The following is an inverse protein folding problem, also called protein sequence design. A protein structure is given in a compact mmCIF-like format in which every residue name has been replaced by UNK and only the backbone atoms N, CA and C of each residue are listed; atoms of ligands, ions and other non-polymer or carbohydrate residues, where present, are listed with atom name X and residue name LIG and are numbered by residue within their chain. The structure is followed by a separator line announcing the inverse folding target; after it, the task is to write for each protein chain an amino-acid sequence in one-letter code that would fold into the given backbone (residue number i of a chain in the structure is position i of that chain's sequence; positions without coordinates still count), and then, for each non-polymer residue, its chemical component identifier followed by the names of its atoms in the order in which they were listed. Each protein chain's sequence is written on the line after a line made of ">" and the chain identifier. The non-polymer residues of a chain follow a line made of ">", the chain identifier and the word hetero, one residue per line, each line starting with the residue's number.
data_IF_222849799340
#
_entry.id   IF_222849799340
#
_cell.length_a   1.000
_cell.length_b   1.000
_cell.length_c   1.000
_cell.angle_alpha   90.00
_cell.angle_beta   90.00
_cell.angle_gamma   90.00
#
_symmetry.space_group_name_H-M   'P 1'
#
loop_
_entity.id
_entity.type
_entity.pdbx_description
1 polymer ?
#
# COMPACT_ATOMS: atom_id res chain seq x y z
N UNK A 1 -5.37 -46.77 -8.77
CA UNK A 1 -5.34 -45.89 -7.38
C UNK A 1 -4.68 -44.73 -7.71
N UNK A 2 -5.63 -43.44 -7.75
CA UNK A 2 -5.45 -41.59 -7.85
C UNK A 2 -4.39 -41.61 -7.25
N UNK A 3 -3.56 -40.86 -7.43
CA UNK A 3 -2.77 -39.52 -6.31
C UNK A 3 -3.49 -38.75 -5.51
N UNK A 4 -3.36 -38.95 -4.00
CA UNK A 4 -4.29 -39.21 -3.00
C UNK A 4 -5.06 -37.63 -3.13
N UNK A 5 -4.56 -36.69 -3.44
CA UNK A 5 -4.95 -34.99 -3.90
C UNK A 5 -5.29 -34.69 -5.16
N UNK A 6 -6.25 -34.42 -5.89
CA UNK A 6 -6.01 -33.54 -7.16
C UNK A 6 -4.73 -32.09 -6.94
N UNK A 7 -4.05 -31.83 -7.79
CA UNK A 7 -3.40 -30.52 -7.83
C UNK A 7 -4.43 -29.89 -8.30
N UNK A 8 -4.61 -29.15 -7.81
CA UNK A 8 -5.36 -27.73 -8.15
C UNK A 8 -4.96 -26.38 -8.21
N UNK A 9 -4.94 -25.45 -9.08
CA UNK A 9 -4.91 -23.58 -8.63
C UNK A 9 -4.54 -23.33 -7.67
N UNK A 10 -3.59 -23.05 -6.65
CA UNK A 10 -3.38 -22.73 -5.42
C UNK A 10 -3.37 -23.96 -4.71
N UNK A 11 -2.88 -25.14 -4.45
CA UNK A 11 -2.71 -26.15 -4.01
C UNK A 11 -1.49 -25.97 -3.03
N UNK A 12 -1.56 -26.02 -1.78
CA UNK A 12 -0.08 -26.07 -0.76
C UNK A 12 1.35 -27.28 -0.82
N UNK A 13 1.89 -26.63 -1.06
CA UNK A 13 2.90 -27.99 -0.60
C UNK A 13 3.62 -27.91 0.60
N UNK A 14 4.84 -28.37 0.98
CA UNK A 14 5.10 -28.57 2.64
C UNK A 14 6.15 -27.41 2.36
N UNK A 15 6.40 -26.96 0.78
CA UNK A 15 7.76 -25.13 1.23
C UNK A 15 6.87 -24.38 1.48
N UNK A 16 5.39 -24.33 1.33
CA UNK A 16 4.49 -22.93 1.23
C UNK A 16 4.52 -23.15 3.13
N UNK A 17 4.31 -23.81 4.19
CA UNK A 17 4.20 -23.62 5.14
C UNK A 17 5.28 -22.96 6.29
N UNK A 18 5.00 -22.58 6.80
CA UNK A 18 5.89 -21.62 7.81
C UNK A 18 6.93 -22.68 8.63
N UNK A 19 6.00 -23.71 8.91
CA UNK A 19 6.80 -24.95 9.85
C UNK A 19 6.89 -25.93 8.92
N UNK A 20 8.18 -26.36 8.30
CA UNK A 20 8.45 -27.89 7.51
C UNK A 20 8.92 -28.92 8.54
N UNK A 21 8.15 -29.72 8.56
CA UNK A 21 9.09 -31.45 9.59
C UNK A 21 9.52 -32.07 8.26
N UNK A 22 10.81 -31.90 9.33
CA UNK A 22 12.00 -32.68 8.58
C UNK A 22 11.96 -33.97 9.06
N UNK A 23 11.75 -34.83 8.18
CA UNK A 23 11.83 -36.62 8.81
C UNK A 23 12.58 -37.50 7.99
N UNK A 24 13.09 -38.10 8.39
CA UNK A 24 14.16 -39.49 7.80
C UNK A 24 13.85 -40.56 7.83
N UNK A 25 13.70 -41.16 6.89
CA UNK A 25 13.26 -42.84 6.48
C UNK A 25 14.02 -43.80 7.14
N UNK A 26 15.64 -43.20 7.19
CA UNK A 26 16.41 -44.39 7.24
C UNK A 26 16.91 -44.18 8.94
N UNK A 27 16.57 -43.31 9.77
CA UNK A 27 16.42 -42.86 10.83
C UNK A 27 15.60 -43.55 11.44
N UNK A 28 14.18 -43.58 11.24
CA UNK A 28 12.84 -43.03 11.69
C UNK A 28 12.31 -45.19 11.87
N UNK A 29 12.11 -45.22 13.11
CA UNK A 29 11.33 -46.81 13.81
C UNK A 29 10.05 -46.89 12.81
N UNK A 30 9.07 -45.84 12.65
CA UNK A 30 8.16 -45.56 12.50
C UNK A 30 6.84 -46.66 13.15
N UNK A 31 7.39 -45.92 14.53
CA UNK A 31 6.55 -46.52 16.08
C UNK A 31 5.03 -45.69 16.10
N UNK A 32 4.93 -44.46 15.30
CA UNK A 32 3.84 -43.78 14.86
C UNK A 32 3.78 -42.01 16.37
N UNK A 33 4.60 -42.69 17.56
CA UNK A 33 4.78 -41.79 18.85
C UNK A 33 4.49 -40.42 18.39
N UNK A 34 5.22 -39.77 17.30
CA UNK A 34 5.39 -38.19 16.92
C UNK A 34 4.14 -37.49 16.34
N UNK A 35 3.44 -39.05 15.66
CA UNK A 35 2.22 -38.28 15.14
C UNK A 35 0.87 -38.38 15.99
N UNK A 36 1.15 -39.75 17.19
CA UNK A 36 0.43 -39.50 18.12
C UNK A 36 0.78 -37.94 19.14
N UNK A 37 1.14 -37.63 19.37
CA UNK A 37 1.89 -36.61 20.44
C UNK A 37 1.49 -35.23 19.73
N UNK A 38 1.17 -35.18 18.02
CA UNK A 38 0.93 -33.22 17.68
C UNK A 38 0.00 -32.97 17.88
N UNK A 39 0.15 -32.02 18.56
CA UNK A 39 -1.40 -31.53 18.91
C UNK A 39 -2.25 -30.91 17.99
N UNK A 40 -1.43 -30.24 16.92
CA UNK A 40 -2.32 -30.05 15.40
C UNK A 40 -2.90 -30.77 14.61
N UNK A 41 -2.41 -31.95 15.09
CA UNK A 41 -2.57 -33.40 13.89
C UNK A 41 -1.60 -32.81 12.49
N UNK A 42 -0.95 -32.35 12.63
CA UNK A 42 0.04 -31.69 11.46
C UNK A 42 0.97 -32.74 10.65
N UNK A 43 1.08 -33.86 11.05
CA UNK A 43 1.63 -34.85 10.48
C UNK A 43 0.89 -35.94 10.56
N UNK A 44 0.97 -37.12 9.82
CA UNK A 44 0.47 -38.59 9.29
C UNK A 44 1.24 -39.40 9.16
N UNK A 45 0.99 -40.46 9.77
CA UNK A 45 1.87 -42.00 9.45
C UNK A 45 0.87 -42.95 8.73
N UNK A 46 1.34 -42.97 7.53
CA UNK A 46 0.67 -43.98 6.19
C UNK A 46 1.54 -44.12 5.18
N UNK A 47 1.09 -44.91 4.40
CA UNK A 47 1.57 -45.38 3.02
C UNK A 47 1.05 -44.51 1.88
N UNK A 48 2.32 -43.66 1.10
CA UNK A 48 1.27 -42.73 0.04
C UNK A 48 1.95 -43.19 -0.81
N UNK A 49 1.44 -42.47 -2.09
CA UNK A 49 2.01 -42.76 -3.51
C UNK A 49 2.75 -41.84 -4.05
N UNK A 50 3.49 -41.17 -3.97
CA UNK A 50 5.06 -40.25 -4.75
C UNK A 50 4.98 -40.89 -6.05
N UNK A 51 5.12 -39.40 -6.68
CA UNK A 51 5.07 -38.86 -8.23
C UNK A 51 6.64 -38.86 -8.49
N UNK A 52 7.77 -39.67 -9.25
CA UNK A 52 9.12 -39.11 -9.73
C UNK A 52 8.74 -39.03 -10.93
N UNK A 53 9.25 -38.07 -11.50
CA UNK A 53 9.55 -36.92 -12.72
C UNK A 53 10.67 -37.36 -13.57
N UNK A 54 10.98 -38.51 -14.32
CA UNK A 54 12.85 -38.69 -14.56
C UNK A 54 12.77 -38.20 -16.05
N UNK A 55 13.43 -36.87 -15.99
CA UNK A 55 13.55 -35.82 -17.04
C UNK A 55 14.94 -36.01 -17.60
N UNK A 56 15.26 -36.53 -18.80
CA UNK A 56 16.51 -36.97 -19.39
C UNK A 56 17.20 -35.65 -19.70
N UNK A 57 18.44 -35.81 -19.20
CA UNK A 57 19.20 -35.10 -19.83
C UNK A 57 19.27 -34.80 -21.18
N UNK A 58 18.39 -33.86 -21.91
CA UNK A 58 18.93 -33.19 -23.23
C UNK A 58 17.25 -32.91 -23.95
N UNK A 59 16.76 -32.29 -24.33
CA UNK A 59 16.06 -32.03 -25.33
C UNK A 59 15.19 -33.02 -26.45
N UNK A 60 15.91 -34.07 -26.21
CA UNK A 60 15.51 -35.04 -27.34
C UNK A 60 14.33 -35.61 -26.58
N UNK A 61 14.50 -36.39 -25.48
CA UNK A 61 13.43 -37.28 -24.85
C UNK A 61 12.06 -36.28 -23.81
N UNK A 62 10.93 -36.92 -23.91
CA UNK A 62 10.10 -36.36 -23.32
C UNK A 62 10.10 -36.70 -21.68
N UNK A 63 10.15 -36.57 -20.80
CA UNK A 63 10.05 -36.33 -19.52
C UNK A 63 9.01 -37.93 -18.59
N UNK A 64 9.54 -38.92 -18.13
CA UNK A 64 8.51 -40.00 -17.75
C UNK A 64 7.85 -39.38 -16.53
N UNK A 65 6.92 -40.61 -16.47
CA UNK A 65 5.97 -39.96 -15.07
C UNK A 65 6.13 -41.37 -14.14
N UNK A 66 6.67 -41.70 -13.30
CA UNK A 66 6.95 -43.04 -12.56
C UNK A 66 6.18 -42.98 -11.32
N UNK A 67 5.77 -43.43 -10.35
CA UNK A 67 5.04 -43.52 -9.08
C UNK A 67 5.23 -44.47 -8.10
N UNK A 68 5.91 -44.13 -7.32
CA UNK A 68 7.03 -44.83 -6.36
C UNK A 68 5.82 -45.53 -5.36
N UNK A 69 5.99 -45.65 -4.18
CA UNK A 69 5.09 -46.11 -2.74
C UNK A 69 5.90 -45.77 -1.78
N UNK A 70 5.82 -44.86 -0.76
CA UNK A 70 6.57 -44.48 0.09
C UNK A 70 5.44 -44.98 2.01
N UNK A 71 6.36 -45.13 2.47
CA UNK A 71 5.36 -46.01 3.65
C UNK A 71 6.59 -44.99 4.92
N UNK A 72 6.03 -43.79 5.73
CA UNK A 72 6.49 -42.91 6.72
C UNK A 72 5.68 -41.74 7.07
N UNK A 73 6.39 -40.79 7.78
CA UNK A 73 5.56 -39.77 7.90
C UNK A 73 5.41 -38.33 6.98
N UNK A 74 3.96 -38.33 6.78
CA UNK A 74 3.75 -37.13 5.46
C UNK A 74 3.62 -35.31 6.86
N UNK A 75 3.85 -34.12 6.27
CA UNK A 75 3.08 -33.42 6.64
C UNK A 75 2.21 -32.83 5.96
N UNK A 76 1.07 -32.82 6.64
CA UNK A 76 -0.16 -32.23 5.93
C UNK A 76 -0.04 -30.84 5.42
N UNK A 77 -0.44 -30.45 4.43
CA UNK A 77 -0.29 -29.42 3.48
C UNK A 77 -1.39 -28.25 3.46
N UNK A 78 -2.91 -28.38 4.61
CA UNK A 78 -3.69 -27.97 5.03
C UNK A 78 -3.65 -27.14 5.68
N UNK A 79 -3.75 -25.52 5.45
CA UNK A 79 -3.39 -24.38 6.70
C UNK A 79 -4.29 -24.60 7.75
N UNK A 80 -5.41 -25.72 8.36
CA UNK A 80 -5.88 -26.02 9.39
C UNK A 80 -4.95 -27.03 10.47
N UNK A 81 -4.23 -27.39 9.59
CA UNK A 81 -3.23 -28.20 10.81
C UNK A 81 -2.01 -28.04 10.37
N UNK A 82 -1.43 -26.92 10.41
CA UNK A 82 0.00 -26.06 10.06
C UNK A 82 0.43 -26.44 11.52
N UNK A 83 2.15 -26.45 11.26
CA UNK A 83 2.46 -26.84 12.31
C UNK A 83 3.11 -25.55 13.09
N UNK A 84 3.20 -25.93 14.44
CA UNK A 84 3.15 -24.56 15.27
C UNK A 84 4.60 -24.26 15.65
N UNK A 85 5.70 -25.68 15.68
CA UNK A 85 7.07 -24.94 15.53
C UNK A 85 7.17 -25.71 17.26
N UNK A 86 6.42 -26.68 18.11
CA UNK A 86 6.59 -26.97 19.47
C UNK A 86 7.46 -27.66 19.63
N UNK A 87 7.59 -28.66 18.45
CA UNK A 87 9.15 -29.79 18.45
C UNK A 87 8.45 -30.81 19.62
N UNK A 88 7.66 -31.25 19.95
CA UNK A 88 6.86 -32.36 20.62
C UNK A 88 7.25 -33.43 19.81
N UNK A 89 7.40 -33.49 18.60
CA UNK A 89 7.44 -34.40 17.71
C UNK A 89 8.62 -34.97 17.92
N UNK A 90 9.77 -34.48 17.76
CA UNK A 90 11.06 -34.74 18.15
C UNK A 90 11.47 -34.99 19.60
N UNK A 91 11.07 -34.30 20.75
CA UNK A 91 11.02 -34.51 22.18
C UNK A 91 10.40 -36.10 21.78
N UNK A 92 9.63 -36.73 21.40
CA UNK A 92 9.10 -37.87 21.67
C UNK A 92 9.86 -39.04 20.60
N UNK A 93 10.72 -38.44 19.75
CA UNK A 93 11.03 -39.48 19.08
C UNK A 93 13.04 -40.31 19.24
N UNK A 94 13.05 -41.52 19.25
CA UNK A 94 13.83 -42.11 20.33
C UNK A 94 15.10 -41.90 19.52
N UNK A 95 14.62 -41.93 18.18
CA UNK A 95 16.28 -41.64 17.05
C UNK A 95 16.59 -40.29 16.68
N UNK A 96 15.30 -38.86 17.56
CA UNK A 96 15.68 -37.62 16.21
C UNK A 96 15.31 -37.81 15.16
N UNK A 97 14.85 -39.11 14.48
CA UNK A 97 14.42 -39.11 13.30
C UNK A 97 13.22 -38.12 12.64
N UNK A 98 13.03 -37.02 13.58
CA UNK A 98 11.89 -35.72 13.11
C UNK A 98 11.80 -34.70 13.83
N UNK A 99 12.22 -33.33 13.12
CA UNK A 99 12.15 -32.38 13.83
C UNK A 99 11.11 -31.03 12.86
N UNK A 100 10.89 -30.10 13.32
CA UNK A 100 10.19 -28.85 12.87
C UNK A 100 11.23 -27.87 12.63
N UNK A 101 11.47 -27.45 10.97
CA UNK A 101 12.28 -26.32 10.80
C UNK A 101 11.22 -25.21 10.45
N UNK A 102 11.99 -23.93 10.63
CA UNK A 102 11.34 -22.83 10.74
C UNK A 102 11.75 -22.49 9.32
N UNK A 103 10.72 -22.13 8.47
CA UNK A 103 11.20 -21.38 7.10
C UNK A 103 10.75 -19.38 7.27
N UNK A 104 11.88 -18.79 6.82
CA UNK A 104 11.56 -17.13 6.74
C UNK A 104 11.01 -16.24 6.08
N UNK A 105 11.03 -17.23 4.70
CA UNK A 105 10.39 -16.44 3.64
C UNK A 105 8.88 -16.84 3.29
N UNK A 106 8.17 -17.95 3.75
CA UNK A 106 7.00 -18.32 3.35
C UNK A 106 5.98 -18.14 3.98
N UNK A 107 5.20 -16.63 3.14
CA UNK A 107 4.26 -16.04 3.25
C UNK A 107 2.81 -16.38 1.96
N UNK A 108 3.18 -17.74 2.00
CA UNK A 108 2.10 -18.42 1.01
C UNK A 108 0.90 -18.66 2.09
N UNK A 109 1.34 -19.22 2.89
CA UNK A 109 -0.17 -19.81 3.90
C UNK A 109 -0.59 -18.39 4.27
N UNK A 110 -0.58 -17.47 4.70
CA UNK A 110 -1.00 -16.33 4.70
C UNK A 110 -2.77 -15.87 3.63
N UNK A 111 -2.50 -16.48 2.22
CA UNK A 111 -3.38 -16.73 1.52
C UNK A 111 -4.64 -17.30 1.47
N UNK A 112 -4.05 -18.31 2.18
CA UNK A 112 -4.91 -19.60 2.73
C UNK A 112 -6.03 -18.98 3.85
N UNK A 113 -5.22 -18.66 4.81
CA UNK A 113 -6.34 -17.93 5.65
C UNK A 113 -7.03 -16.99 5.77
N UNK A 114 -7.21 -16.13 5.04
CA UNK A 114 -7.57 -15.11 4.55
C UNK A 114 -8.70 -15.03 3.20
N UNK A 115 -9.15 -16.48 2.98
CA UNK A 115 -10.08 -16.69 1.40
C UNK A 115 -11.39 -16.56 2.28
N UNK A 116 -11.52 -15.97 3.36
CA UNK A 116 -13.03 -15.63 3.76
C UNK A 116 -13.62 -13.97 3.64
N UNK A 117 -12.58 -13.50 2.95
CA UNK A 117 -13.19 -11.95 2.56
C UNK A 117 -13.52 -10.99 3.75
N UNK A 118 -13.09 -11.38 5.15
CA UNK A 118 -13.58 -10.09 6.30
C UNK A 118 -13.02 -9.27 6.25
N UNK A 119 -12.98 -8.18 6.18
CA UNK A 119 -12.57 -6.66 5.87
C UNK A 119 -11.81 -6.33 7.28
N UNK A 120 -10.40 -6.55 7.59
CA UNK A 120 -9.90 -6.12 8.68
C UNK A 120 -10.32 -4.66 9.11
N UNK A 121 -10.94 -4.47 9.94
CA UNK A 121 -11.23 -3.07 10.71
C UNK A 121 -10.29 -2.73 11.15
N UNK A 122 -9.65 -1.71 10.79
CA UNK A 122 -8.43 -1.03 11.49
C UNK A 122 -8.98 0.17 12.37
N UNK A 123 -8.98 -0.09 13.84
CA UNK A 123 -9.09 0.59 14.65
C UNK A 123 -8.16 1.39 15.06
N UNK A 124 -7.61 2.80 15.42
CA UNK A 124 -6.26 3.07 16.09
C UNK A 124 -5.27 2.46 16.77
N UNK A 125 -4.39 3.09 16.47
CA UNK A 125 -3.12 1.96 17.54
C UNK A 125 -3.08 1.20 17.84
N UNK A 126 -2.67 -0.19 16.96
CA UNK A 126 -2.61 -1.75 17.76
C UNK A 126 -1.14 -1.80 16.68
N UNK A 127 -0.03 -2.48 17.27
CA UNK A 127 1.35 -3.06 17.04
C UNK A 127 0.82 -4.08 16.44
N UNK A 128 0.56 -4.02 14.91
CA UNK A 128 0.23 -5.10 13.87
C UNK A 128 1.87 -4.38 13.05
N UNK A 129 2.75 -5.57 12.76
CA UNK A 129 3.55 -5.05 11.57
C UNK A 129 3.38 -5.48 10.59
N UNK A 130 1.78 -5.87 9.98
CA UNK A 130 1.42 -6.05 8.96
C UNK A 130 0.71 -5.08 8.05
N UNK A 131 1.13 -4.50 6.84
CA UNK A 131 0.44 -3.38 6.14
C UNK A 131 -0.56 -3.79 5.00
N UNK A 132 -1.48 -2.77 4.47
CA UNK A 132 -2.41 -3.55 2.86
C UNK A 132 -1.73 -4.25 2.51
N UNK A 133 -0.51 -3.15 2.08
CA UNK A 133 0.24 -3.79 1.04
C UNK A 133 0.91 -4.45 1.08
N UNK A 134 1.06 -5.45 1.98
CA UNK A 134 1.88 -6.95 2.45
C UNK A 134 0.37 -7.80 2.02
N UNK A 135 -0.29 -7.35 2.04
CA UNK A 135 -1.54 -8.31 1.70
C UNK A 135 -2.02 -8.08 0.44
N UNK A 136 -1.45 -7.24 -0.53
CA UNK A 136 -1.51 -7.66 -2.02
C UNK A 136 -0.42 -8.34 -2.88
N UNK A 137 -0.83 -9.36 -3.60
CA UNK A 137 0.10 -9.92 -3.85
C UNK A 137 -0.20 -9.64 -5.82
N UNK A 138 1.01 -9.28 -6.55
CA UNK A 138 0.52 -8.75 -7.98
C UNK A 138 1.18 -10.25 -8.52
N UNK A 139 0.09 -10.60 -9.66
CA UNK A 139 0.42 -12.32 -10.21
C UNK A 139 1.18 -11.34 -11.89
N UNK A 140 2.26 -12.06 -11.83
CA UNK A 140 2.48 -11.63 -13.60
C UNK A 140 1.45 -11.46 -14.59
N UNK A 141 1.54 -10.29 -15.27
CA UNK A 141 0.24 -9.96 -15.72
C UNK A 141 1.17 -10.47 -16.97
N UNK A 142 2.34 -10.72 -17.66
CA UNK A 142 2.89 -10.71 -18.77
C UNK A 142 2.15 -12.52 -19.30
N UNK A 143 1.57 -13.21 -18.23
CA UNK A 143 1.15 -14.79 -18.66
C UNK A 143 -0.42 -14.36 -18.96
N UNK A 144 -1.13 -13.46 -18.97
CA UNK A 144 -2.46 -13.51 -19.21
C UNK A 144 -2.82 -12.70 -20.99
N UNK A 145 -1.77 -12.14 -21.38
CA UNK A 145 -1.76 -11.56 -22.98
C UNK A 145 -1.51 -11.92 -23.54
N UNK A 146 -2.10 -12.58 -24.78
CA UNK A 146 -1.10 -12.83 -26.50
C UNK A 146 -1.38 -11.64 -26.88
N UNK A 147 -0.13 -11.19 -27.45
CA UNK A 147 1.11 -12.14 -26.99
C UNK A 147 1.46 -11.48 -25.78
N UNK A 148 2.45 -11.81 -25.23
CA UNK A 148 2.76 -11.42 -24.14
C UNK A 148 3.27 -9.95 -23.87
N UNK A 149 3.18 -9.01 -23.23
CA UNK A 149 3.49 -7.81 -22.75
C UNK A 149 5.36 -7.49 -22.79
N UNK A 150 5.86 -7.43 -23.44
CA UNK A 150 7.71 -7.17 -23.19
C UNK A 150 7.74 -6.14 -23.38
N UNK A 151 8.03 -6.07 -21.66
CA UNK A 151 8.73 -4.55 -20.92
C UNK A 151 9.85 -4.09 -22.18
N UNK A 152 10.59 -4.77 -22.56
CA UNK A 152 11.41 -4.23 -24.29
C UNK A 152 11.03 -3.77 -25.30
N UNK A 153 9.26 -3.40 -25.43
CA UNK A 153 9.10 -3.41 -26.76
C UNK A 153 8.07 -2.64 -26.40
N UNK A 154 7.27 -2.35 -25.26
CA UNK A 154 6.23 -1.56 -24.63
C UNK A 154 6.76 -0.21 -24.11
N UNK A 155 6.46 1.10 -24.76
CA UNK A 155 6.53 1.70 -23.83
C UNK A 155 5.82 2.42 -22.61
N UNK A 156 6.21 2.53 -21.62
CA UNK A 156 4.75 2.49 -20.24
C UNK A 156 5.04 3.33 -20.07
N UNK A 157 4.00 4.80 -19.88
CA UNK A 157 3.52 5.82 -19.73
C UNK A 157 3.27 6.48 -18.04
N UNK A 158 3.90 6.32 -17.22
CA UNK A 158 3.79 6.15 -15.74
C UNK A 158 3.16 7.86 -15.48
N UNK A 159 2.28 8.64 -16.02
CA UNK A 159 1.89 9.85 -15.81
C UNK A 159 0.43 9.65 -15.92
N UNK A 160 -0.49 10.45 -14.93
CA UNK A 160 -1.62 10.25 -14.41
C UNK A 160 -1.99 11.98 -14.71
N UNK A 161 -4.04 12.25 -14.84
CA UNK A 161 -4.14 12.89 -14.92
C UNK A 161 -4.43 13.60 -13.48
N UNK A 162 -4.20 15.09 -13.38
CA UNK A 162 -4.73 15.95 -12.19
C UNK A 162 -6.01 17.01 -12.87
N UNK A 163 -7.00 16.75 -12.35
CA UNK A 163 -8.38 17.79 -12.88
C UNK A 163 -9.22 17.01 -13.30
N UNK A 164 -9.89 17.83 -14.04
CA UNK A 164 -11.87 17.86 -14.57
C UNK A 164 -11.59 17.59 -16.10
N UNK A 165 -11.87 16.14 -16.73
CA UNK A 165 -11.85 15.70 -17.93
C UNK A 165 -12.79 16.56 -18.23
N UNK A 166 -12.97 16.78 -19.36
CA UNK A 166 -14.28 17.24 -19.96
C UNK A 166 -15.38 15.45 -20.84
N UNK A 167 -16.18 16.10 -20.60
CA UNK A 167 -16.56 14.71 -21.83
C UNK A 167 -16.30 15.21 -23.28
N UNK A 168 -16.27 14.48 -24.30
CA UNK A 168 -16.01 14.44 -25.15
C UNK A 168 -16.37 15.68 -26.38
N UNK A 169 -17.80 15.45 -26.28
CA UNK A 169 -18.71 15.86 -26.82
C UNK A 169 -18.37 17.74 -26.38
N UNK A 170 -18.32 17.93 -25.33
CA UNK A 170 -18.33 19.45 -25.13
C UNK A 170 -17.21 19.71 -24.58
N UNK A 171 -15.80 18.87 -24.82
CA UNK A 171 -14.20 18.95 -25.39
C UNK A 171 -14.45 19.97 -26.38
N UNK A 172 -15.02 18.68 -27.36
CA UNK A 172 -15.31 19.62 -29.00
C UNK A 172 -15.69 21.03 -28.66
N UNK A 173 -16.96 21.63 -28.30
CA UNK A 173 -17.70 22.46 -28.09
C UNK A 173 -17.16 23.34 -27.55
N UNK A 174 -16.57 23.65 -26.85
CA UNK A 174 -15.20 24.19 -26.14
C UNK A 174 -14.18 24.72 -27.06
N UNK A 175 -13.19 24.07 -27.81
CA UNK A 175 -12.40 23.59 -29.03
C UNK A 175 -13.07 24.83 -29.65
N UNK A 176 -14.07 24.22 -30.45
CA UNK A 176 -14.75 24.97 -31.57
C UNK A 176 -15.04 26.90 -30.93
N UNK A 177 -15.43 27.12 -29.99
CA UNK A 177 -15.77 28.03 -29.39
C UNK A 177 -15.00 29.05 -28.36
N UNK A 178 -13.93 28.33 -28.88
CA UNK A 178 -12.58 29.09 -27.94
C UNK A 178 -13.53 29.37 -26.02
N UNK A 179 -14.27 28.19 -25.84
CA UNK A 179 -14.85 28.29 -24.38
C UNK A 179 -13.80 27.96 -23.66
N UNK A 180 -13.61 28.69 -21.83
CA UNK A 180 -12.91 28.26 -20.77
C UNK A 180 -12.75 26.92 -20.35
N UNK A 181 -11.98 26.27 -20.78
CA UNK A 181 -11.28 24.40 -20.19
C UNK A 181 -11.10 25.00 -18.75
N UNK A 182 -11.55 24.14 -18.12
CA UNK A 182 -10.69 23.10 -16.64
C UNK A 182 -9.43 22.99 -16.98
N UNK A 183 -8.30 22.97 -16.32
CA UNK A 183 -6.90 23.30 -16.45
C UNK A 183 -6.76 21.49 -15.85
N UNK A 184 -6.63 20.66 -17.01
CA UNK A 184 -5.98 19.25 -16.19
C UNK A 184 -3.96 19.46 -16.66
N UNK A 185 -3.44 18.61 -15.84
CA UNK A 185 -2.75 18.12 -15.81
C UNK A 185 -1.74 16.99 -15.80
N UNK A 186 -0.69 16.95 -16.04
CA UNK A 186 0.03 15.51 -16.23
C UNK A 186 0.63 14.97 -14.79
N UNK A 187 0.79 14.40 -14.14
CA UNK A 187 1.38 14.25 -12.71
C UNK A 187 1.84 13.09 -12.73
N UNK A 188 2.87 12.97 -12.18
CA UNK A 188 3.34 12.03 -11.39
C UNK A 188 2.40 10.69 -10.47
N UNK A 189 1.75 9.54 -10.44
CA UNK A 189 0.67 8.86 -9.55
C UNK A 189 0.72 9.05 -8.14
N UNK A 190 2.25 9.63 -7.98
CA UNK A 190 2.23 9.84 -6.26
C UNK A 190 2.24 10.99 -5.89
N UNK A 191 1.66 11.79 -5.12
CA UNK A 191 1.61 12.80 -4.60
C UNK A 191 2.03 12.91 -3.38
N UNK A 192 3.17 14.17 -3.19
CA UNK A 192 3.50 13.87 -1.51
C UNK A 192 1.99 14.52 -0.85
N UNK A 193 1.93 13.81 0.64
CA UNK A 193 0.86 14.34 1.10
C UNK A 193 0.20 15.41 1.85
N UNK A 194 -0.40 16.87 2.27
CA UNK A 194 -0.79 17.63 3.09
C UNK A 194 0.26 17.34 4.58
N UNK A 195 1.11 18.00 4.46
CA UNK A 195 1.87 18.12 5.68
C UNK A 195 2.23 19.76 6.51
N UNK A 196 1.44 20.03 7.75
CA UNK A 196 1.45 21.66 7.57
C UNK A 196 2.88 22.68 8.24
N UNK A 197 2.66 23.44 7.66
CA UNK A 197 3.72 24.59 7.91
C UNK A 197 3.68 24.69 9.28
N UNK A 198 4.74 23.98 10.38
CA UNK A 198 4.10 23.91 11.32
C UNK A 198 4.27 22.54 12.47
N UNK A 199 3.70 21.49 11.68
CA UNK A 199 3.40 20.16 12.09
C UNK A 199 5.05 19.55 11.64
N UNK A 200 5.59 20.29 10.52
CA UNK A 200 7.09 20.29 9.83
C UNK A 200 8.21 21.54 10.27
N UNK A 201 8.87 21.31 10.36
CA UNK A 201 10.20 22.36 10.35
C UNK A 201 9.87 23.30 8.87
N UNK A 202 10.18 24.35 9.16
CA UNK A 202 10.52 25.36 8.01
C UNK A 202 11.57 24.70 6.90
N UNK A 203 12.37 24.60 7.69
CA UNK A 203 13.93 23.91 6.48
C UNK A 203 13.35 22.26 6.27
N UNK A 204 12.38 21.44 6.36
CA UNK A 204 12.33 20.51 6.13
C UNK A 204 11.54 20.27 4.77
N UNK A 205 10.15 21.70 5.02
CA UNK A 205 9.29 21.68 4.28
C UNK A 205 9.65 22.76 2.93
N UNK A 206 10.83 23.34 2.94
CA UNK A 206 11.72 24.11 1.86
C UNK A 206 12.77 23.03 1.29
N UNK A 207 13.02 22.22 1.85
CA UNK A 207 14.12 20.67 1.44
C UNK A 207 13.02 20.17 0.34
N UNK A 208 11.78 19.66 1.19
CA UNK A 208 10.87 18.80 0.53
C UNK A 208 10.05 19.45 -0.92
N UNK A 209 10.02 20.53 -0.88
CA UNK A 209 9.53 21.55 -1.97
C UNK A 209 10.88 21.97 -3.00
N UNK A 210 12.25 21.80 -2.92
CA UNK A 210 13.47 22.10 -3.73
C UNK A 210 13.61 20.49 -4.46
N UNK A 211 13.07 19.63 -3.57
CA UNK A 211 13.23 18.14 -3.82
C UNK A 211 11.83 17.90 -5.34
N UNK A 212 11.17 18.63 -5.13
CA UNK A 212 9.88 18.40 -6.47
C UNK A 212 10.34 19.23 -7.24
N UNK A 213 10.81 20.94 -6.82
CA UNK A 213 10.98 21.57 -7.96
C UNK A 213 12.49 20.78 -9.05
N UNK A 214 13.44 20.28 -8.43
CA UNK A 214 14.39 19.19 -9.01
C UNK A 214 13.29 18.16 -9.57
N UNK A 215 12.66 17.39 -9.15
CA UNK A 215 12.26 16.57 -9.90
C UNK A 215 10.91 16.42 -11.27
N UNK A 216 10.80 18.20 -11.28
CA UNK A 216 10.07 18.52 -12.39
C UNK A 216 10.82 19.07 -13.32
N UNK A 217 11.73 19.94 -13.21
CA UNK A 217 12.70 20.95 -13.68
C UNK A 217 14.11 19.97 -14.21
N UNK A 218 14.38 18.92 -13.70
CA UNK A 218 15.59 18.48 -14.00
C UNK A 218 15.17 17.03 -14.35
N UNK A 219 14.48 16.02 -13.68
CA UNK A 219 13.77 14.63 -14.13
C UNK A 219 12.73 14.97 -15.25
N UNK A 220 12.47 16.06 -15.12
CA UNK A 220 11.05 15.34 -16.24
C UNK A 220 9.90 14.57 -15.64
N UNK A 221 9.61 14.55 -14.17
CA UNK A 221 8.60 13.82 -13.56
C UNK A 221 7.73 15.05 -12.68
N UNK A 222 6.66 14.84 -13.17
CA UNK A 222 5.71 15.91 -12.72
C UNK A 222 4.94 15.75 -11.45
N UNK A 223 5.88 15.40 -10.50
CA UNK A 223 5.41 15.05 -9.07
C UNK A 223 4.97 16.63 -8.16
N UNK A 224 3.73 16.64 -7.28
CA UNK A 224 3.13 17.52 -7.19
C UNK A 224 3.05 17.22 -5.01
N UNK A 225 3.36 18.65 -4.40
CA UNK A 225 2.71 18.31 -3.16
C UNK A 225 1.67 19.05 -2.54
N UNK A 226 1.68 18.43 -1.38
CA UNK A 226 -0.17 19.25 -0.76
C UNK A 226 0.69 20.19 0.69
N UNK A 227 0.08 21.38 0.45
CA UNK A 227 0.97 21.96 1.60
C UNK A 227 0.10 21.86 2.83
N UNK A 228 -0.45 21.37 3.48
CA UNK A 228 -1.18 20.73 4.39
C UNK A 228 -1.91 22.37 4.96
N UNK A 229 -2.78 21.71 5.89
CA UNK A 229 -3.38 22.71 6.68
C UNK A 229 -3.26 24.37 7.40
N UNK A 230 -1.78 24.52 7.19
CA UNK A 230 -1.02 25.13 8.03
C UNK A 230 -0.69 26.42 7.84
N UNK A 231 -1.48 26.75 6.13
CA UNK A 231 -0.66 28.27 5.65
C UNK A 231 0.82 27.46 4.76
N UNK A 232 0.68 28.80 3.89
CA UNK A 232 2.25 28.90 3.39
C UNK A 232 2.92 29.96 3.27
N UNK A 233 4.11 30.41 3.59
CA UNK A 233 4.38 31.67 3.71
C UNK A 233 4.64 32.24 2.28
N UNK A 234 4.00 33.67 2.16
CA UNK A 234 3.86 33.81 1.00
C UNK A 234 5.66 34.07 0.04
N UNK A 235 6.31 34.73 0.87
CA UNK A 235 7.99 34.51 0.04
C UNK A 235 7.88 33.29 -0.74
N UNK A 236 7.65 31.76 0.36
CA UNK A 236 7.60 30.64 -0.85
C UNK A 236 6.50 30.49 -1.95
N UNK A 237 5.28 30.99 -2.07
CA UNK A 237 4.53 31.43 -3.05
C UNK A 237 5.20 32.11 -3.85
N UNK A 238 5.80 32.77 -3.45
CA UNK A 238 6.66 33.98 -4.91
C UNK A 238 7.93 33.64 -5.65
N UNK A 239 8.51 32.49 -4.81
CA UNK A 239 9.90 32.14 -5.23
C UNK A 239 9.85 31.49 -6.71
N UNK A 240 11.00 31.43 -7.24
CA UNK A 240 11.48 30.86 -8.29
C UNK A 240 11.37 28.91 -8.02
N UNK A 241 11.72 28.55 -6.81
CA UNK A 241 11.82 27.30 -6.12
C UNK A 241 11.11 26.61 -5.72
N UNK A 242 9.26 27.31 -5.90
CA UNK A 242 8.54 27.10 -5.06
C UNK A 242 7.13 26.96 -6.11
N UNK A 243 6.92 25.74 -6.79
CA UNK A 243 6.20 25.60 -7.64
C UNK A 243 5.69 24.26 -7.60
N UNK A 244 4.50 23.68 -8.27
CA UNK A 244 3.60 22.20 -8.17
C UNK A 244 2.82 22.26 -6.68
N UNK A 245 2.46 23.37 -6.46
CA UNK A 245 1.73 22.87 -4.80
C UNK A 245 0.26 22.60 -5.13
N UNK A 246 -0.27 22.07 -4.71
CA UNK A 246 -1.35 21.64 -4.10
C UNK A 246 -2.14 22.65 -2.52
N UNK A 247 -3.31 23.84 -3.02
CA UNK A 247 -2.83 24.24 -1.49
C UNK A 247 -4.29 23.59 -0.98
N UNK A 248 -4.23 23.64 0.38
CA UNK A 248 -5.18 23.18 0.91
C UNK A 248 -6.29 23.84 2.06
N UNK A 249 -7.48 24.02 1.85
CA UNK A 249 -8.30 24.09 2.61
C UNK A 249 -8.80 22.93 3.74
N UNK A 250 -8.61 23.41 5.32
CA UNK A 250 -8.93 22.80 6.29
C UNK A 250 -10.03 23.92 6.85
N UNK A 251 -10.81 23.17 8.10
CA UNK A 251 -11.80 23.97 8.98
C UNK A 251 -11.11 25.06 9.81
N UNK A 252 -10.05 24.99 9.74
CA UNK A 252 -9.54 26.42 10.52
C UNK A 252 -9.06 26.87 9.87
N UNK A 253 -9.24 27.02 8.26
CA UNK A 253 -8.80 28.04 7.53
C UNK A 253 -7.71 29.13 7.36
N UNK A 254 -6.75 28.34 8.26
CA UNK A 254 -5.56 29.05 8.68
C UNK A 254 -4.54 29.11 7.76
N UNK A 255 -3.79 30.67 7.24
CA UNK A 255 -3.28 31.01 6.03
C UNK A 255 -3.89 31.47 4.82
N UNK A 256 -5.21 31.26 4.57
CA UNK A 256 -5.71 31.50 3.69
C UNK A 256 -6.14 32.75 3.33
N UNK A 257 -5.72 33.63 4.12
CA UNK A 257 -5.50 35.64 4.12
C UNK A 257 -4.37 35.65 3.27
N UNK A 258 -2.85 35.25 3.72
CA UNK A 258 -1.41 35.19 3.13
C UNK A 258 -1.52 34.59 1.59
N UNK A 259 -2.31 33.45 1.99
CA UNK A 259 -2.07 32.62 0.28
C UNK A 259 -3.06 33.61 -0.73
N UNK A 260 -4.47 33.83 -0.38
CA UNK A 260 -5.13 35.09 -1.51
C UNK A 260 -4.31 35.81 -1.85
N UNK A 261 -3.65 36.92 -1.12
CA UNK A 261 -2.75 37.86 -1.10
C UNK A 261 -2.07 37.56 -2.00
N UNK A 262 -1.43 36.30 -2.10
CA UNK A 262 0.28 35.76 -2.69
C UNK A 262 -0.56 35.21 -4.16
N UNK A 263 -1.57 34.70 -4.36
CA UNK A 263 -1.94 34.04 -5.60
C UNK A 263 -1.49 35.21 -6.63
N UNK A 264 -1.57 36.44 -6.54
CA UNK A 264 -1.58 36.96 -8.28
C UNK A 264 -0.24 37.03 -8.00
N UNK A 265 0.88 37.05 -7.60
CA UNK A 265 2.36 36.85 -7.11
C UNK A 265 2.75 35.67 -7.36
N UNK A 266 1.68 34.51 -7.46
CA UNK A 266 2.83 33.51 -7.40
C UNK A 266 3.65 32.99 -8.77
N UNK A 267 4.46 32.29 -8.99
CA UNK A 267 4.97 32.49 -10.10
C UNK A 267 4.59 30.71 -11.01
N UNK A 268 3.75 30.16 -10.71
CA UNK A 268 2.51 29.04 -10.83
C UNK A 268 1.29 28.85 -10.33
N UNK A 269 0.56 28.69 -11.22
CA UNK A 269 -0.55 28.72 -10.62
C UNK A 269 -0.42 27.29 -9.71
N UNK A 270 -1.67 27.33 -8.51
CA UNK A 270 -1.83 26.32 -7.89
C UNK A 270 -2.51 24.89 -8.80
N UNK A 271 -1.75 23.77 -8.51
CA UNK A 271 -1.86 22.48 -9.46
C UNK A 271 -3.56 22.04 -8.84
N UNK A 272 -3.89 22.22 -7.90
CA UNK A 272 -4.97 21.71 -7.49
C UNK A 272 -5.42 22.78 -6.19
N UNK A 273 -6.85 22.95 -5.83
CA UNK A 273 -7.23 23.14 -4.20
C UNK A 273 -7.64 21.88 -3.48
N UNK A 274 -6.98 21.69 -2.38
CA UNK A 274 -7.56 20.31 -2.15
C UNK A 274 -8.86 20.79 -0.35
N UNK A 275 -9.73 19.93 -0.93
CA UNK A 275 -10.86 20.55 0.52
C UNK A 275 -10.86 19.47 1.14
N UNK A 276 -9.94 19.66 2.58
CA UNK A 276 -9.94 18.70 3.92
C UNK A 276 -10.97 18.30 4.70
N UNK A 277 -11.65 17.49 4.19
CA UNK A 277 -13.04 17.05 5.48
C UNK A 277 -12.41 16.42 6.54
N UNK A 278 -11.30 15.02 6.70
CA UNK A 278 -10.70 14.29 7.63
C UNK A 278 -9.45 14.34 7.01
N UNK A 279 -8.98 13.56 8.18
CA UNK A 279 -7.65 12.47 8.09
C UNK A 279 -7.82 11.37 8.71
N UNK A 280 -7.36 10.26 8.23
CA UNK A 280 -7.22 8.81 8.76
C UNK A 280 -7.09 8.87 9.94
N UNK A 281 -5.69 10.06 10.51
CA UNK A 281 -5.11 9.71 12.04
C UNK A 281 -6.18 9.66 12.80
N UNK A 282 -7.39 11.15 12.66
CA UNK A 282 -8.14 11.37 13.48
C UNK A 282 -9.56 11.87 12.60
N UNK A 283 -10.47 10.91 12.82
CA UNK A 283 -11.37 11.49 11.45
C UNK A 283 -12.18 11.85 12.10
N UNK A 284 -13.23 12.07 12.93
CA UNK A 284 -13.77 12.91 13.55
C UNK A 284 -13.24 14.17 14.64
N UNK A 285 -12.17 14.65 14.19
CA UNK A 285 -11.41 16.10 14.84
C UNK A 285 -10.74 16.99 13.32
N UNK A 286 -10.75 18.07 13.70
CA UNK A 286 -9.62 19.22 13.20
C UNK A 286 -8.26 18.55 13.19
N UNK A 287 -7.98 19.39 12.61
CA UNK A 287 -6.30 19.67 13.31
C UNK A 287 -5.62 20.05 14.76
N UNK A 288 -4.59 19.88 14.85
CA UNK A 288 -3.95 20.47 16.50
C UNK A 288 -2.37 21.07 16.24
N UNK A 289 -2.16 22.03 16.37
CA UNK A 289 -0.78 22.53 16.54
C UNK A 289 -1.11 22.84 17.91
N UNK A 290 -0.10 22.57 19.05
CA UNK A 290 0.86 22.48 19.97
C UNK A 290 1.25 24.30 20.36
N UNK A 291 0.60 24.76 21.19
CA UNK A 291 1.71 26.20 21.50
C UNK A 291 2.66 26.10 21.38
N UNK A 292 3.39 25.74 21.92
CA UNK A 292 5.17 25.74 21.70
C UNK A 292 5.99 25.46 20.58
N UNK A 293 5.02 24.87 19.51
CA UNK A 293 5.29 25.07 18.09
C UNK A 293 4.62 26.54 17.25
N UNK A 294 4.22 27.33 17.58
CA UNK A 294 3.48 28.97 17.31
C UNK A 294 4.78 29.64 17.85
N UNK A 295 5.55 29.45 17.11
CA UNK A 295 6.58 30.82 17.00
C UNK A 295 6.09 31.76 15.88
N UNK A 296 7.00 32.62 16.12
CA UNK A 296 6.62 34.25 15.33
C UNK A 296 6.00 33.84 14.16
N UNK A 297 7.13 33.33 12.93
CA UNK A 297 6.59 32.85 11.79
C UNK A 297 5.26 31.76 11.69
N UNK A 298 4.73 30.87 12.46
CA UNK A 298 3.34 30.32 12.14
C UNK A 298 2.68 31.18 12.60
N UNK A 299 2.93 31.98 13.89
CA UNK A 299 1.70 32.85 14.05
C UNK A 299 1.10 33.92 13.16
N UNK A 300 2.48 34.49 12.44
CA UNK A 300 2.27 35.29 11.18
C UNK A 300 1.23 34.75 10.10
N UNK A 301 1.83 33.38 9.89
CA UNK A 301 1.39 32.66 8.43
C UNK A 301 -0.07 31.93 8.43
N UNK A 302 -0.42 32.01 9.91
CA UNK A 302 -2.00 31.60 10.70
C UNK A 302 -2.41 32.65 10.98
N UNK A 303 -2.31 33.93 11.00
CA UNK A 303 -3.25 34.96 11.73
C UNK A 303 -3.76 34.85 12.81
N UNK A 304 -2.45 34.13 13.86
CA UNK A 304 -2.99 33.90 15.05
C UNK A 304 -1.63 33.98 16.27
N UNK A 305 -2.18 34.60 17.41
CA UNK A 305 -1.31 34.98 18.43
C UNK A 305 0.08 33.87 18.68
N UNK A 306 1.43 34.16 18.71
CA UNK A 306 2.27 33.45 19.23
C UNK A 306 2.45 32.71 20.45
N UNK A 307 2.66 31.53 20.93
CA UNK A 307 1.99 30.71 22.08
C UNK A 307 0.86 30.46 22.47
N UNK A 308 -0.05 30.30 21.23
CA UNK A 308 -1.22 29.70 21.26
C UNK A 308 -1.38 28.30 20.67
N UNK A 309 -2.20 26.98 21.52
CA UNK A 309 -3.05 25.89 20.79
C UNK A 309 -3.61 26.28 19.61
N UNK A 310 -3.54 25.54 18.98
CA UNK A 310 -4.29 25.72 17.78
C UNK A 310 -5.30 24.67 17.42
N UNK A 311 -6.24 24.10 18.01
CA UNK A 311 -7.05 23.15 17.69
C UNK A 311 -8.19 23.82 16.12
N UNK A 312 -8.21 22.94 15.70
CA UNK A 312 -9.15 23.09 14.29
C UNK A 312 -10.73 22.57 14.96
N UNK A 313 -11.41 23.36 14.74
CA UNK A 313 -13.06 22.73 14.18
C UNK A 313 -13.19 21.36 13.54
N UNK A 314 -13.83 20.55 14.20
CA UNK A 314 -14.04 19.28 13.45
C UNK A 314 -15.03 19.49 12.14
N UNK A 315 -15.75 20.05 11.61
CA UNK A 315 -16.15 20.75 10.51
C UNK A 315 -15.77 22.01 10.20
N UNK A 316 -16.02 22.35 8.87
CA UNK A 316 -16.32 23.46 8.04
C UNK A 316 -17.62 23.86 8.39
N UNK A 317 -17.53 25.00 8.84
CA UNK A 317 -18.48 26.20 9.45
C UNK A 317 -19.25 26.27 8.36
N UNK A 318 -18.79 26.12 7.37
CA UNK A 318 -20.00 26.65 5.89
C UNK A 318 -20.54 25.17 5.23
N UNK A 319 -20.04 24.03 5.73
CA UNK A 319 -20.51 23.00 4.93
C UNK A 319 -21.38 22.27 6.01
N UNK A 320 -22.21 22.40 6.36
CA UNK A 320 -23.21 21.26 7.03
C UNK A 320 -23.91 20.26 6.98
N UNK A 321 -23.88 20.49 5.26
CA UNK A 321 -24.90 19.16 4.58
C UNK A 321 -24.35 19.53 3.03
N UNK A 322 -24.49 17.83 2.27
CA UNK A 322 -23.82 17.73 1.12
C UNK A 322 -24.51 19.06 -0.17
N UNK A 323 -25.83 19.36 0.02
CA UNK A 323 -26.26 20.39 -0.81
C UNK A 323 -25.80 21.36 -0.70
N UNK A 324 -25.21 21.95 0.78
CA UNK A 324 -24.38 23.20 0.48
C UNK A 324 -23.00 23.40 0.37
N UNK A 325 -22.41 22.07 0.79
CA UNK A 325 -20.75 21.87 0.44
C UNK A 325 -20.92 21.62 -1.68
N UNK A 326 -22.36 20.96 -2.08
CA UNK A 326 -22.07 21.41 -3.26
C UNK A 326 -22.52 22.44 -4.16
N UNK A 327 -23.62 23.02 -3.41
CA UNK A 327 -23.58 24.67 -3.99
C UNK A 327 -22.87 25.86 -4.10
N UNK A 328 -22.17 25.62 -2.56
CA UNK A 328 -20.91 26.50 -2.48
C UNK A 328 -19.98 25.61 -3.75
N UNK A 329 -19.57 24.85 -3.68
CA UNK A 329 -18.87 24.49 -4.85
C UNK A 329 -19.39 24.84 -6.27
N UNK A 330 -20.71 24.86 -6.31
CA UNK A 330 -20.38 25.29 -7.81
C UNK A 330 -20.38 26.84 -7.85
N UNK A 331 -20.85 27.93 -7.08
CA UNK A 331 -20.91 28.89 -7.07
C UNK A 331 -19.37 29.59 -7.20
N UNK A 332 -18.65 28.64 -6.90
CA UNK A 332 -16.84 28.99 -6.61
C UNK A 332 -16.45 28.85 -8.01
N UNK A 333 -17.45 28.10 -9.35
CA UNK A 333 -16.61 27.62 -10.49
C UNK A 333 -17.27 28.47 -11.21
#
# INVERSE_FOLDING_TARGET
>A
MLAERPITPSTLSRKDLPWQVKWDINTCTRCGRCTAVCPVNAIELGVFRKREITAPMGLSAKPTTEFSTFYGIRQRTDPAYACIGCAMCNMVCPNNAIEPQRQYDSTTLQFQNNRGGQPRTRGGRRNNSESLLDQIKFIRISMLTDPALDAGRHEFEMRTLLGRVLPPEKEIECHRDNGWKPPVREIYPLVIGGMSFGALSPNMWEGLQMGVAYLNEEMNMPVRMCTGEGGCPPRLLRSRFLKYVILQIASGYFGWDEIIHAIPEMKEDPCAIEIKYGQGAKPGDGGLLMWYKVNKLIAAIRGVPQGVSLPSPPTHQTKYSIEEAVAKMIQSM
#
